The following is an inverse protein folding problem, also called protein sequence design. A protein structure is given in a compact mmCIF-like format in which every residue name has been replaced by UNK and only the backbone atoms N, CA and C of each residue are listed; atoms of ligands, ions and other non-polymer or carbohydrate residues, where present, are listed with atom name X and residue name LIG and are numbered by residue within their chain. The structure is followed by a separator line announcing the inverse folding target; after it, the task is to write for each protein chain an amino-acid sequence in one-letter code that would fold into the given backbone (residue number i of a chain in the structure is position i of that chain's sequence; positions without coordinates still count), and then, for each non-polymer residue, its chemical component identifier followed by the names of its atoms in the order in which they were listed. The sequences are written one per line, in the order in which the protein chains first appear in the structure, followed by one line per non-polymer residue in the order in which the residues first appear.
data_IF_732551413309
#
_entry.id   IF_732551413309
#
_cell.length_a   1.000
_cell.length_b   1.000
_cell.length_c   1.000
_cell.angle_alpha   90.00
_cell.angle_beta   90.00
_cell.angle_gamma   90.00
#
_symmetry.space_group_name_H-M   'P 1'
#
loop_
_entity.id
_entity.type
_entity.pdbx_description
1 polymer ?
#
# COMPACT_ATOMS: atom_id res chain seq x y z
N UNK A 1 -4.79 17.54 6.52
CA UNK A 1 -3.78 16.84 5.52
C UNK A 1 -4.16 17.14 4.26
N UNK A 2 -4.07 18.09 2.95
CA UNK A 2 -4.18 17.63 1.66
C UNK A 2 -3.82 16.81 1.15
N UNK A 3 -5.09 15.85 0.46
CA UNK A 3 -5.02 14.60 -0.45
C UNK A 3 -3.84 15.21 -1.98
N UNK A 4 -3.13 14.66 -2.16
CA UNK A 4 -2.33 14.70 -3.66
C UNK A 4 -2.58 13.62 -4.29
N UNK A 5 -2.84 14.01 -4.98
CA UNK A 5 -3.07 13.28 -6.28
C UNK A 5 -1.88 13.15 -7.63
N UNK A 6 -1.02 11.78 -7.26
CA UNK A 6 -0.01 11.71 -8.84
C UNK A 6 -0.10 10.76 -9.49
N UNK A 7 -0.57 10.86 -10.85
CA UNK A 7 -1.38 9.87 -11.82
C UNK A 7 -2.31 9.91 -11.00
N UNK A 8 -2.38 7.80 -11.47
CA UNK A 8 -3.73 6.96 -10.82
C UNK A 8 -3.74 6.96 -8.76
N UNK A 9 -2.36 7.34 -8.75
CA UNK A 9 -2.30 7.33 -7.17
C UNK A 9 -2.85 8.45 -6.24
N UNK A 10 -3.53 8.14 -5.07
CA UNK A 10 -3.78 9.04 -3.86
C UNK A 10 -3.14 8.77 -2.56
N UNK A 11 -2.36 10.10 -2.54
CA UNK A 11 -1.65 10.02 -1.21
C UNK A 11 -2.26 11.09 -0.48
N UNK A 12 -2.34 10.32 0.93
CA UNK A 12 -2.18 11.36 2.26
C UNK A 12 -0.98 11.07 3.18
N UNK A 13 -0.36 12.04 3.75
CA UNK A 13 0.93 12.10 4.23
C UNK A 13 0.86 12.42 5.47
N UNK A 14 0.95 11.76 6.76
CA UNK A 14 1.88 12.25 7.96
C UNK A 14 3.35 12.76 8.00
N UNK A 15 3.17 14.18 7.73
CA UNK A 15 4.68 14.08 8.45
C UNK A 15 5.33 14.20 9.80
N UNK A 16 4.35 13.78 10.70
CA UNK A 16 4.65 13.05 12.00
C UNK A 16 4.97 11.59 12.13
N UNK A 17 5.08 11.03 11.45
CA UNK A 17 5.57 9.77 10.63
C UNK A 17 6.21 9.16 10.24
N UNK A 18 6.95 8.14 10.04
CA UNK A 18 8.07 7.42 8.68
C UNK A 18 7.40 7.91 7.76
N UNK A 19 7.53 8.28 6.69
CA UNK A 19 7.42 9.22 5.12
C UNK A 19 7.16 7.94 4.66
N UNK A 20 8.70 7.24 4.60
CA UNK A 20 8.62 6.16 3.33
C UNK A 20 7.89 4.99 3.64
N UNK A 21 7.32 4.73 4.96
CA UNK A 21 6.63 3.51 5.12
C UNK A 21 5.06 4.12 4.41
N UNK A 22 4.73 4.81 4.77
CA UNK A 22 3.37 6.04 4.26
C UNK A 22 3.38 6.09 2.31
N UNK A 23 4.15 6.12 2.08
CA UNK A 23 4.36 6.46 0.52
C UNK A 23 4.60 4.79 0.37
N UNK A 24 5.36 3.69 0.84
CA UNK A 24 5.14 2.52 0.17
C UNK A 24 4.07 2.02 0.33
N UNK A 25 2.87 1.97 1.55
CA UNK A 25 1.71 1.45 1.63
C UNK A 25 0.33 1.81 0.84
N UNK A 26 0.96 3.23 0.98
CA UNK A 26 -0.19 4.10 -0.26
C UNK A 26 -0.02 3.22 -1.84
N UNK A 27 1.18 3.51 -2.43
CA UNK A 27 1.43 2.43 -3.57
C UNK A 27 1.27 1.08 -3.35
N UNK A 28 1.16 0.96 -2.84
CA UNK A 28 0.93 -1.03 -2.92
C UNK A 28 -0.74 -1.23 -2.51
N UNK A 29 -1.15 0.03 -1.92
CA UNK A 29 -2.73 0.20 -1.70
C UNK A 29 -3.37 0.44 -3.08
N UNK A 30 -2.98 1.24 -3.92
CA UNK A 30 -3.53 2.13 -5.32
C UNK A 30 -3.13 0.43 -6.50
N UNK A 31 -2.16 -0.28 -6.43
CA UNK A 31 -1.95 -1.34 -7.53
C UNK A 31 -2.85 -2.38 -6.93
N UNK A 32 -3.01 -2.71 -5.82
CA UNK A 32 -4.14 -3.51 -5.16
C UNK A 32 -5.73 -3.16 -5.28
N UNK A 33 -5.97 -1.91 -5.42
CA UNK A 33 -7.11 -1.55 -5.65
C UNK A 33 -7.26 -1.61 -7.18
N UNK A 34 -5.71 -1.63 -8.10
CA UNK A 34 -6.40 -1.11 -8.96
C UNK A 34 -5.99 0.19 -9.74
N UNK A 35 -5.97 0.64 -9.00
CA UNK A 35 -5.80 2.71 -9.52
C UNK A 35 -5.16 2.67 -10.72
N UNK A 36 -3.83 1.87 -10.07
CA UNK A 36 -2.67 2.06 -11.30
C UNK A 36 -3.02 0.73 -12.23
N UNK A 37 -2.46 0.88 -13.32
CA UNK A 37 -2.87 -0.38 -14.08
C UNK A 37 -1.05 -0.80 -14.34
N UNK A 38 -1.17 -2.52 -14.58
CA UNK A 38 -0.26 -3.14 -14.64
C UNK A 38 0.96 -2.62 -15.62
N UNK A 39 2.05 -3.18 -15.74
CA UNK A 39 3.10 -2.27 -17.07
C UNK A 39 2.60 -0.64 -17.14
N UNK A 40 2.32 -0.17 -16.28
CA UNK A 40 1.89 1.27 -16.11
C UNK A 40 3.44 2.14 -15.44
N UNK A 41 3.46 2.76 -16.26
CA UNK A 41 5.01 3.97 -15.79
C UNK A 41 4.64 4.73 -14.68
N UNK A 42 5.63 4.25 -13.74
CA UNK A 42 5.29 5.35 -12.37
C UNK A 42 6.23 6.76 -12.39
N UNK A 43 5.77 7.90 -11.90
CA UNK A 43 6.68 8.85 -12.06
C UNK A 43 8.22 8.11 -11.12
N UNK A 44 9.21 9.03 -11.90
CA UNK A 44 10.77 9.19 -11.61
C UNK A 44 10.62 9.17 -10.02
N UNK A 45 11.97 8.94 -8.80
CA UNK A 45 12.32 9.62 -7.92
C UNK A 45 12.01 10.66 -7.44
N UNK A 46 12.36 11.83 -8.21
CA UNK A 46 12.47 12.93 -8.17
C UNK A 46 10.61 13.87 -8.36
N UNK A 47 10.50 13.30 -9.61
CA UNK A 47 9.22 13.44 -9.72
C UNK A 47 7.67 13.53 -8.57
N UNK A 48 7.85 12.11 -8.09
CA UNK A 48 7.29 11.97 -7.14
C UNK A 48 7.64 12.74 -5.70
N UNK A 49 8.86 12.63 -5.74
CA UNK A 49 9.49 13.53 -4.42
C UNK A 49 9.08 15.14 -4.30
N UNK A 50 9.07 15.78 -5.66
CA UNK A 50 8.27 16.82 -5.96
C UNK A 50 6.72 16.95 -5.87
N UNK A 51 6.02 16.03 -6.65
CA UNK A 51 4.58 15.86 -6.02
C UNK A 51 4.33 15.95 -4.59
N UNK A 52 4.88 15.23 -4.21
CA UNK A 52 5.18 14.95 -2.45
C UNK A 52 5.22 15.99 -1.39
N UNK A 53 6.42 16.91 -2.07
CA UNK A 53 6.99 17.71 -1.22
C UNK A 53 7.73 16.58 -0.21
N UNK A 54 8.05 15.86 -0.23
CA UNK A 54 9.14 15.18 0.36
C UNK A 54 10.62 14.89 0.01
N UNK A 55 11.43 14.42 0.88
CA UNK A 55 12.71 14.29 0.09
C UNK A 55 13.22 13.22 -1.00
N UNK A 56 13.75 13.27 -1.77
CA UNK A 56 14.10 11.70 -3.18
C UNK A 56 14.28 10.65 -2.14
N UNK A 57 15.57 10.90 -1.40
CA UNK A 57 15.76 9.32 -0.42
C UNK A 57 14.71 8.73 0.49
N UNK A 58 13.23 9.53 0.43
CA UNK A 58 12.72 9.26 1.13
C UNK A 58 11.80 8.10 0.17
N UNK A 59 11.38 8.29 -0.95
CA UNK A 59 10.80 8.23 -2.20
C UNK A 59 11.61 6.43 -2.58
N UNK A 60 13.13 7.06 -2.73
CA UNK A 60 13.83 5.66 -2.94
C UNK A 60 13.77 4.67 -2.75
N UNK A 61 14.22 5.29 -1.06
CA UNK A 61 13.54 4.40 0.32
C UNK A 61 12.39 3.00 -0.29
N UNK A 62 11.47 3.37 -0.77
CA UNK A 62 10.02 3.15 -1.12
C UNK A 62 10.22 2.03 -2.18
N UNK A 63 10.43 3.03 -3.36
CA UNK A 63 10.75 2.40 -4.59
C UNK A 63 11.16 0.88 -4.46
N UNK A 64 12.85 1.20 -3.83
CA UNK A 64 13.31 -0.23 -3.68
C UNK A 64 12.90 -1.34 -3.11
N UNK A 65 12.18 -0.95 -1.79
CA UNK A 65 10.76 -1.74 -1.47
C UNK A 65 10.19 -2.60 -1.84
N UNK A 66 9.44 -1.45 -3.30
CA UNK A 66 8.32 -1.96 -3.90
C UNK A 66 9.44 -3.30 -5.12
N UNK A 67 10.18 -2.65 -5.14
CA UNK A 67 11.06 -3.13 -6.49
C UNK A 67 11.37 -4.77 -5.98
N UNK A 68 12.13 -4.75 -4.59
CA UNK A 68 12.33 -5.84 -3.79
C UNK A 68 11.23 -6.92 -3.68
N UNK A 69 9.67 -6.15 -3.30
CA UNK A 69 8.16 -7.03 -3.24
C UNK A 69 7.74 -7.44 -4.93
N UNK A 70 8.56 -6.98 -5.72
CA UNK A 70 8.49 -7.21 -7.23
C UNK A 70 6.90 -6.79 -7.84
N UNK A 71 6.85 -5.56 -7.41
CA UNK A 71 5.35 -4.84 -7.51
C UNK A 71 5.88 -4.06 -8.67
N UNK A 72 7.03 -3.61 -8.60
CA UNK A 72 7.68 -2.55 -9.15
C UNK A 72 9.25 -2.88 -10.32
N UNK A 73 9.26 -2.25 -11.54
CA UNK A 73 10.85 -2.58 -12.46
C UNK A 73 11.25 -1.47 -12.53
N UNK A 74 12.46 -1.30 -12.57
CA UNK A 74 13.46 -0.39 -13.24
C UNK A 74 13.66 -1.03 -14.62
N UNK A 75 13.76 -0.26 -15.87
CA UNK A 75 13.92 -0.59 -17.11
C UNK A 75 14.98 0.71 -17.22
N UNK A 76 16.18 0.55 -17.02
CA UNK A 76 17.06 1.19 -17.25
C UNK A 76 17.55 2.29 -18.48
N UNK A 77 17.15 3.39 -18.39
CA UNK A 77 17.10 4.62 -19.28
C UNK A 77 15.50 4.82 -19.91
N UNK A 78 14.70 3.91 -19.12
CA UNK A 78 12.67 3.82 -19.36
C UNK A 78 11.58 4.20 -18.61
N UNK A 79 12.72 4.12 -17.30
CA UNK A 79 11.84 4.46 -15.38
C UNK A 79 11.39 3.05 -15.04
N UNK A 80 10.79 3.53 -14.17
CA UNK A 80 9.65 2.19 -13.33
C UNK A 80 8.69 1.97 -13.78
N UNK A 81 8.25 0.63 -13.61
CA UNK A 81 6.67 0.16 -14.14
C UNK A 81 6.41 -0.34 -13.04
N UNK A 82 5.08 -0.67 -12.90
CA UNK A 82 4.34 -1.65 -12.31
C UNK A 82 4.34 -2.90 -12.81
N UNK A 83 4.68 -4.36 -12.30
CA UNK A 83 4.87 -5.35 -12.61
C UNK A 83 3.28 -5.45 -13.78
N UNK A 84 3.35 -6.77 -14.77
CA UNK A 84 2.63 -7.09 -15.34
C UNK A 84 2.36 -8.17 -14.70
N UNK A 85 2.63 -8.72 -13.52
CA UNK A 85 2.31 -10.28 -13.57
C UNK A 85 1.03 -9.78 -12.18
N UNK A 86 -0.04 -10.30 -13.01
CA UNK A 86 -0.70 -10.08 -11.46
C UNK A 86 -0.87 -11.09 -10.72
N UNK A 87 -0.27 -12.34 -10.84
CA UNK A 87 -0.12 -13.16 -9.29
C UNK A 87 0.60 -12.59 -8.68
N UNK A 88 1.77 -11.84 -8.63
CA UNK A 88 2.59 -11.19 -7.55
C UNK A 88 1.62 -9.64 -7.30
N UNK A 89 0.63 -9.15 -7.51
CA UNK A 89 -0.40 -8.33 -7.14
C UNK A 89 -1.09 -9.46 -6.55
N UNK A 90 -2.20 -10.42 -6.56
CA UNK A 90 -2.98 -11.27 -5.90
C UNK A 90 -2.11 -11.76 -4.45
N UNK A 91 -0.67 -11.88 -4.75
CA UNK A 91 0.14 -12.01 -3.11
C UNK A 91 0.25 -11.36 -2.46
N UNK A 92 0.20 -10.00 -3.28
CA UNK A 92 0.47 -8.95 -2.36
C UNK A 92 -1.15 -8.25 -1.21
N UNK A 93 -2.11 -8.73 -2.36
CA UNK A 93 -3.25 -8.27 -1.50
C UNK A 93 -3.43 -9.89 -0.35
N UNK A 94 -3.29 -10.43 -0.51
CA UNK A 94 -3.22 -11.54 -0.06
C UNK A 94 -2.38 -11.65 1.72
N UNK A 95 -1.26 -11.31 1.85
CA UNK A 95 -0.75 -10.40 2.68
C UNK A 95 -0.63 -9.47 2.95
N UNK A 96 -1.82 -8.80 2.82
CA UNK A 96 -2.04 -7.47 3.51
C UNK A 96 -3.23 -7.71 4.10
N UNK A 97 -3.93 -8.70 3.49
CA UNK A 97 -5.12 -9.15 4.31
C UNK A 97 -5.13 -9.87 5.41
N UNK A 98 -3.96 -10.69 5.39
CA UNK A 98 -2.77 -11.50 6.35
C UNK A 98 -2.54 -10.54 7.78
N UNK A 99 -1.62 -9.46 7.45
CA UNK A 99 -1.36 -8.61 8.45
C UNK A 99 -2.24 -7.97 9.02
N UNK A 100 -3.50 -7.49 8.02
CA UNK A 100 -4.66 -6.79 8.79
C UNK A 100 -5.13 -7.88 9.63
N UNK A 101 -5.26 -9.16 9.25
CA UNK A 101 -6.31 -9.82 10.53
C UNK A 101 -5.38 -10.28 11.53
N UNK A 102 -4.27 -10.50 11.34
CA UNK A 102 -3.29 -10.77 12.09
C UNK A 102 -3.21 -9.68 13.44
N UNK A 103 -3.25 -8.24 12.76
CA UNK A 103 -3.38 -7.21 14.17
C UNK A 103 -5.02 -7.01 14.43
N UNK A 104 -5.29 -7.29 13.99
CA UNK A 104 -7.20 -7.57 14.52
C UNK A 104 -7.69 -8.53 15.44
N UNK A 105 -7.34 -9.87 14.95
CA UNK A 105 -7.44 -10.96 16.07
C UNK A 105 -6.53 -10.82 16.95
N UNK A 106 -5.25 -10.11 16.64
CA UNK A 106 -4.49 -9.97 18.33
C UNK A 106 -5.24 -8.97 19.12
N UNK A 107 -5.84 -7.79 18.92
CA UNK A 107 -5.73 -6.89 19.50
C UNK A 107 -7.82 -7.51 20.09
N UNK A 108 -8.11 -8.41 19.66
CA UNK A 108 -9.27 -8.64 20.26
C UNK A 108 -9.69 -9.58 20.98
N UNK A 109 -8.23 -11.10 20.79
CA UNK A 109 -7.54 -11.46 21.97
C UNK A 109 -6.95 -11.02 23.21
N UNK A 110 -6.52 -9.96 22.81
CA UNK A 110 -5.78 -9.15 24.31
C UNK A 110 -6.57 -8.87 24.88
N UNK A 111 -8.07 -8.16 24.74
CA UNK A 111 -8.91 -8.01 25.42
C UNK A 111 -10.45 -8.95 25.67
N UNK A 112 -9.63 -10.43 25.93
CA UNK A 112 -10.17 -11.64 26.23
C UNK A 112 -11.68 -12.32 25.47
N UNK A 113 -11.66 -11.81 24.21
CA UNK A 113 -12.35 -12.00 23.29
C UNK A 113 -11.67 -13.38 22.40
N UNK A 114 -12.91 -14.53 22.61
CA UNK A 114 -12.22 -15.67 21.68
C UNK A 114 -12.64 -15.43 20.10
N UNK A 115 -12.02 -16.77 19.23
CA UNK A 115 -12.58 -16.73 17.90
C UNK A 115 -13.35 -16.64 17.67
N UNK A 116 -14.33 -17.23 18.46
CA UNK A 116 -15.88 -17.28 18.38
C UNK A 116 -16.19 -15.88 18.40
N UNK A 117 -16.26 -15.13 19.32
CA UNK A 117 -16.71 -13.85 19.60
C UNK A 117 -15.91 -13.09 18.27
N UNK A 118 -14.78 -13.20 18.10
CA UNK A 118 -14.39 -12.41 16.90
C UNK A 118 -15.03 -12.62 15.51
N UNK A 119 -15.11 -13.76 15.49
CA UNK A 119 -16.50 -14.38 14.15
C UNK A 119 -18.05 -13.52 13.97
N UNK A 120 -18.52 -13.54 15.48
CA UNK A 120 -19.48 -13.09 15.86
C UNK A 120 -19.54 -11.68 15.40
N UNK A 121 -18.42 -10.83 15.86
CA UNK A 121 -18.30 -9.28 15.75
C UNK A 121 -18.29 -8.89 14.51
N UNK A 122 -17.54 -9.80 13.14
CA UNK A 122 -17.57 -9.54 12.05
C UNK A 122 -19.04 -9.67 11.34
N UNK A 123 -19.44 -10.66 11.63
CA UNK A 123 -21.40 -10.95 10.72
C UNK A 123 -22.28 -9.75 11.38
N UNK A 124 -21.81 -9.56 12.87
CA UNK A 124 -22.71 -8.36 13.18
C UNK A 124 -22.08 -6.68 12.72
N UNK A 125 -20.99 -6.84 12.38
CA UNK A 125 -20.42 -5.60 11.52
C UNK A 125 -20.42 -5.34 10.15
N UNK A 126 -20.88 -6.35 9.40
CA UNK A 126 -21.25 -6.52 8.10
C UNK A 126 -22.78 -6.17 7.57
N UNK A 127 -23.66 -6.11 8.65
CA UNK A 127 -24.79 -5.39 8.31
C UNK A 127 -24.79 -3.68 8.60
N UNK A 128 -23.79 -3.52 8.86
CA UNK A 128 -23.59 -1.90 8.87
C UNK A 128 -22.74 -0.74 8.11
N UNK A 129 -22.04 -1.85 6.60
CA UNK A 129 -21.44 -1.12 5.87
C UNK A 129 -21.50 -1.72 4.68
N UNK A 130 -23.10 -2.98 4.54
CA UNK A 130 -23.77 -3.14 3.12
C UNK A 130 -25.01 -1.90 3.33
#
# INVERSE_FOLDING_TARGET
MNEVHVGGMRFNLDLSKPLYEQVLSQIRSSIAKGEIALGEKIPSVREMAQALKITPNTVMRAYQELERDQLTVTRRGQGTFITSNAETVEQIKYNLAEIATGEYVRKMTDIGYTLEDIHTFIEQRKEEIS
#
